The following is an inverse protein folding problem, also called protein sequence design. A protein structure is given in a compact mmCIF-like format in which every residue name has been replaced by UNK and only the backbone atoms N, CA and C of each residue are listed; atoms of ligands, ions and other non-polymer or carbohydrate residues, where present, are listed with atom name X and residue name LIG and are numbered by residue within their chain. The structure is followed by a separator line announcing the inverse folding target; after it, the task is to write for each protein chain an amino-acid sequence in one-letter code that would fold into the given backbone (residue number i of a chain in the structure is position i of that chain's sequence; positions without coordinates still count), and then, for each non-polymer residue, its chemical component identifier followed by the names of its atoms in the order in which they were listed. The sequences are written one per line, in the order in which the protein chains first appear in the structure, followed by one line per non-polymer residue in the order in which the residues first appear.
data_IF_711531196040
#
_entry.id   IF_711531196040
#
_cell.length_a   1.000
_cell.length_b   1.000
_cell.length_c   1.000
_cell.angle_alpha   90.00
_cell.angle_beta   90.00
_cell.angle_gamma   90.00
#
_symmetry.space_group_name_H-M   'P 1'
#
loop_
_entity.id
_entity.type
_entity.pdbx_description
1 polymer ?
#
# COMPACT_ATOMS: atom_id res chain seq x y z
N UNK A 1 1.48 -15.55 -40.04
CA UNK A 1 2.82 -16.09 -39.21
C UNK A 1 1.89 -15.34 -37.78
N UNK A 2 1.88 -16.35 -36.91
CA UNK A 2 1.92 -16.39 -35.62
C UNK A 2 2.73 -15.12 -35.03
N UNK A 3 2.54 -14.05 -34.24
CA UNK A 3 3.87 -13.45 -33.71
C UNK A 3 4.67 -14.63 -32.54
N UNK A 4 6.23 -14.87 -32.63
CA UNK A 4 6.98 -15.47 -32.09
C UNK A 4 7.18 -15.06 -30.60
N UNK A 5 6.82 -15.72 -29.46
CA UNK A 5 6.37 -15.17 -28.30
C UNK A 5 7.95 -15.22 -27.85
N UNK A 6 8.65 -14.23 -27.84
CA UNK A 6 10.22 -13.74 -27.92
C UNK A 6 10.87 -12.90 -26.52
N UNK A 7 9.70 -13.02 -25.32
CA UNK A 7 10.02 -12.53 -24.01
C UNK A 7 11.29 -12.91 -23.75
N UNK A 8 12.54 -12.88 -23.41
CA UNK A 8 13.54 -13.46 -22.50
C UNK A 8 13.87 -12.32 -21.29
N UNK A 9 13.52 -11.32 -21.31
CA UNK A 9 14.08 -10.60 -19.57
C UNK A 9 12.50 -9.63 -19.39
N UNK A 10 12.39 -9.83 -18.33
CA UNK A 10 10.94 -9.42 -17.38
C UNK A 10 11.31 -8.57 -16.34
N UNK A 11 10.88 -7.12 -16.44
CA UNK A 11 10.68 -6.39 -15.12
C UNK A 11 9.67 -6.28 -14.50
N UNK A 12 9.87 -6.62 -13.13
CA UNK A 12 8.69 -6.56 -11.98
C UNK A 12 8.44 -5.19 -10.94
N UNK A 13 7.28 -4.80 -10.98
CA UNK A 13 7.84 -2.85 -10.58
C UNK A 13 7.14 -3.35 -8.98
N UNK A 14 7.66 -3.34 -7.77
CA UNK A 14 7.23 -4.41 -6.82
C UNK A 14 7.12 -5.46 -6.10
N UNK A 15 7.38 -6.28 -5.03
CA UNK A 15 7.36 -7.10 -4.30
C UNK A 15 6.61 -7.58 -3.15
N UNK A 16 5.53 -6.38 -3.41
CA UNK A 16 4.28 -7.14 -2.88
C UNK A 16 3.37 -8.21 -3.49
N UNK A 17 1.92 -8.72 -2.87
CA UNK A 17 1.43 -9.92 -3.39
C UNK A 17 1.09 -10.00 -4.71
N UNK A 18 1.06 -9.03 -5.48
CA UNK A 18 1.04 -9.49 -7.08
C UNK A 18 2.71 -9.29 -7.35
N UNK A 19 3.23 -9.09 -6.92
CA UNK A 19 4.79 -9.42 -7.53
C UNK A 19 5.83 -9.93 -7.34
N UNK A 20 5.55 -10.48 -5.65
CA UNK A 20 5.51 -12.25 -5.96
C UNK A 20 5.37 -13.41 -6.33
N UNK A 21 3.82 -12.94 -6.30
CA UNK A 21 3.30 -14.16 -7.11
C UNK A 21 3.69 -14.33 -8.81
N UNK A 22 3.73 -12.57 -9.34
CA UNK A 22 4.14 -13.19 -10.64
C UNK A 22 5.69 -13.45 -10.88
N UNK A 23 6.12 -13.23 -9.71
CA UNK A 23 7.63 -13.47 -10.18
C UNK A 23 7.71 -15.21 -10.02
N UNK A 24 7.50 -15.73 -9.10
CA UNK A 24 7.04 -17.11 -8.90
C UNK A 24 6.45 -17.86 -9.96
N UNK A 25 5.19 -17.24 -10.98
CA UNK A 25 5.15 -18.20 -11.93
C UNK A 25 5.98 -17.93 -13.31
N UNK A 26 6.32 -16.50 -13.55
CA UNK A 26 7.29 -16.66 -13.93
C UNK A 26 8.97 -17.64 -14.30
N UNK A 27 9.15 -17.42 -12.84
CA UNK A 27 10.38 -18.22 -12.79
C UNK A 27 9.90 -20.04 -12.94
N UNK A 28 8.68 -20.11 -12.59
CA UNK A 28 8.14 -21.52 -13.26
C UNK A 28 7.99 -22.01 -14.30
N UNK A 29 7.53 -20.92 -15.25
CA UNK A 29 8.13 -21.23 -16.21
C UNK A 29 9.19 -21.68 -17.32
N UNK A 30 10.73 -21.57 -16.57
CA UNK A 30 12.19 -21.73 -17.06
C UNK A 30 12.38 -21.05 -18.51
N UNK A 31 11.13 -20.28 -19.02
CA UNK A 31 11.16 -18.98 -20.40
C UNK A 31 11.96 -18.29 -20.27
N UNK A 32 12.04 -17.31 -19.55
CA UNK A 32 13.11 -16.60 -19.14
C UNK A 32 14.25 -16.43 -18.73
N UNK A 33 15.14 -15.87 -19.48
CA UNK A 33 16.95 -15.38 -18.98
C UNK A 33 16.62 -14.98 -17.70
N UNK A 34 16.52 -13.67 -17.72
CA UNK A 34 16.01 -12.29 -16.21
C UNK A 34 14.80 -12.35 -15.87
N UNK A 35 15.05 -12.43 -14.65
CA UNK A 35 13.39 -11.68 -13.99
C UNK A 35 14.18 -10.94 -13.17
N UNK A 36 13.60 -9.61 -13.29
CA UNK A 36 14.63 -8.43 -12.15
C UNK A 36 13.16 -7.96 -11.26
N UNK A 37 12.98 -8.38 -10.08
CA UNK A 37 11.95 -7.42 -9.28
C UNK A 37 12.24 -6.26 -8.53
N UNK A 38 12.17 -4.99 -8.98
CA UNK A 38 12.49 -3.69 -8.24
C UNK A 38 11.20 -3.75 -6.97
N UNK A 39 11.81 -2.99 -5.73
CA UNK A 39 10.85 -2.86 -4.69
C UNK A 39 11.87 -1.67 -4.13
N UNK A 40 11.09 -0.31 -3.63
CA UNK A 40 11.16 0.21 -3.18
C UNK A 40 11.69 0.25 -1.63
N UNK A 41 10.92 -0.44 -0.71
CA UNK A 41 11.18 -1.18 0.76
C UNK A 41 12.27 -1.90 0.68
N UNK A 42 12.63 -2.23 2.22
CA UNK A 42 14.10 -2.99 2.61
C UNK A 42 13.43 -4.71 2.51
N UNK A 43 11.84 -4.41 2.12
CA UNK A 43 11.25 -6.23 2.38
C UNK A 43 10.07 -6.14 1.79
N UNK A 44 10.04 -7.36 1.45
CA UNK A 44 8.88 -8.02 0.51
C UNK A 44 7.07 -7.68 1.29
N UNK A 45 6.27 -7.63 0.59
CA UNK A 45 4.81 -7.31 1.51
C UNK A 45 4.15 -6.66 1.27
N UNK A 46 4.55 -5.45 0.78
CA UNK A 46 3.85 -3.87 0.12
C UNK A 46 3.07 -3.44 1.08
N UNK A 47 2.07 -3.52 1.03
CA UNK A 47 1.43 -2.53 2.10
C UNK A 47 1.49 -3.62 3.07
N UNK A 48 1.38 -4.60 3.45
CA UNK A 48 1.60 -5.82 4.61
C UNK A 48 3.13 -5.29 5.22
N UNK A 49 3.90 -4.56 4.93
CA UNK A 49 4.99 -4.14 5.75
C UNK A 49 4.62 -3.35 6.75
N UNK A 50 4.00 -3.27 8.26
CA UNK A 50 3.62 -2.41 8.78
C UNK A 50 4.70 -1.92 9.37
N UNK A 51 4.01 -0.04 9.85
CA UNK A 51 5.40 0.75 9.84
C UNK A 51 4.79 1.47 11.09
N UNK A 52 4.86 1.19 12.42
CA UNK A 52 4.28 1.52 13.58
C UNK A 52 4.83 3.02 13.61
N UNK A 53 5.65 3.82 13.09
CA UNK A 53 5.97 4.77 13.07
C UNK A 53 5.03 6.36 13.31
N UNK A 54 4.97 7.19 13.76
CA UNK A 54 3.77 8.09 13.22
C UNK A 54 3.42 8.38 12.04
N UNK A 55 2.64 8.53 11.49
CA UNK A 55 1.96 8.70 10.16
C UNK A 55 1.37 10.42 9.94
N UNK A 56 2.29 10.56 10.64
CA UNK A 56 1.99 12.50 10.14
C UNK A 56 2.31 12.49 8.85
N UNK A 57 1.25 13.11 8.17
CA UNK A 57 1.05 13.49 6.80
C UNK A 57 2.32 14.53 6.77
N UNK A 58 3.36 14.23 6.23
CA UNK A 58 4.15 16.08 5.90
C UNK A 58 3.98 16.62 4.75
N UNK A 59 3.13 15.98 3.96
CA UNK A 59 2.28 17.02 3.05
C UNK A 59 0.98 16.01 2.51
N UNK A 60 0.11 15.78 3.22
CA UNK A 60 -1.34 15.70 2.63
C UNK A 60 -2.14 16.52 2.32
N UNK A 61 -2.35 16.63 1.00
CA UNK A 61 -3.10 17.72 -0.15
C UNK A 61 -4.77 17.52 0.27
N UNK A 62 -5.45 18.47 0.82
CA UNK A 62 -6.74 18.35 1.18
C UNK A 62 -7.08 19.59 0.51
N UNK A 63 -7.99 19.30 -0.80
CA UNK A 63 -8.54 18.17 -1.34
C UNK A 63 -6.89 17.25 -1.96
N UNK A 64 -7.32 15.69 -2.21
CA UNK A 64 -6.63 14.98 -2.93
C UNK A 64 -7.21 14.33 -3.62
N UNK A 65 -7.31 14.62 -4.84
CA UNK A 65 -7.92 14.14 -6.39
C UNK A 65 -7.44 14.04 -7.82
N UNK A 66 -5.76 14.34 -7.02
CA UNK A 66 -5.52 13.82 -8.69
C UNK A 66 -4.42 12.12 -8.49
N UNK A 67 -4.70 11.12 -8.95
CA UNK A 67 -3.58 10.37 -9.11
C UNK A 67 -1.83 10.54 -9.26
N UNK A 68 -1.91 11.95 -9.88
CA UNK A 68 -0.21 12.22 -10.19
C UNK A 68 0.24 12.49 -8.99
N UNK A 69 0.40 12.02 -7.57
CA UNK A 69 1.29 12.71 -6.34
C UNK A 69 2.68 12.77 -6.86
N UNK A 70 2.64 12.11 -7.92
CA UNK A 70 4.64 11.69 -7.63
C UNK A 70 5.35 10.82 -7.15
N UNK A 71 6.01 10.68 -7.03
CA UNK A 71 7.11 9.76 -6.32
C UNK A 71 7.32 9.78 -4.70
N UNK A 72 7.01 8.70 -4.18
CA UNK A 72 6.79 8.61 -2.70
C UNK A 72 8.25 9.02 -2.34
N UNK A 73 8.37 10.06 -1.33
CA UNK A 73 9.70 10.33 -1.17
C UNK A 73 10.10 9.48 0.42
N UNK A 74 11.03 8.66 0.94
CA UNK A 74 11.40 7.89 1.27
C UNK A 74 11.13 9.11 2.89
N UNK A 75 11.09 8.04 4.05
CA UNK A 75 11.31 8.97 5.69
C UNK A 75 12.77 8.22 5.88
N UNK A 76 13.71 9.16 6.66
CA UNK A 76 14.94 8.24 6.86
C UNK A 76 14.80 7.84 8.45
N UNK A 77 14.65 6.38 8.85
CA UNK A 77 14.84 5.90 9.99
C UNK A 77 16.07 6.18 10.87
N UNK A 78 15.69 6.79 12.22
CA UNK A 78 17.00 6.92 13.17
C UNK A 78 17.26 5.76 13.75
N UNK A 79 18.75 5.81 13.71
CA UNK A 79 19.29 4.31 14.28
C UNK A 79 18.60 3.93 15.84
N UNK A 80 17.89 2.89 16.08
CA UNK A 80 17.13 2.73 17.18
C UNK A 80 15.46 2.43 16.67
N UNK A 81 15.15 2.36 16.10
CA UNK A 81 13.44 2.35 15.54
C UNK A 81 13.38 0.49 15.36
N UNK A 82 12.15 0.05 16.53
CA UNK A 82 11.82 -1.31 16.24
C UNK A 82 11.21 -2.11 15.12
N UNK A 83 11.58 -2.85 13.98
CA UNK A 83 10.89 -3.41 13.63
C UNK A 83 9.70 -4.45 13.92
N UNK A 84 8.89 -4.41 13.24
CA UNK A 84 7.81 -5.38 13.11
C UNK A 84 7.98 -7.14 14.34
N UNK A 85 9.29 -7.24 13.63
CA UNK A 85 10.03 -8.50 14.33
C UNK A 85 11.39 -8.74 15.25
N UNK A 86 11.51 -7.37 15.34
CA UNK A 86 12.52 -7.18 16.81
C UNK A 86 14.39 -6.94 16.10
N UNK A 87 14.29 -7.11 14.99
CA UNK A 87 15.88 -6.71 14.33
C UNK A 87 15.93 -5.29 14.68
N UNK A 88 17.29 -5.32 14.77
CA UNK A 88 17.89 -3.89 14.71
C UNK A 88 18.06 -3.25 13.47
N UNK A 89 17.67 -1.84 13.03
CA UNK A 89 17.78 -1.06 11.93
C UNK A 89 18.88 -0.87 11.46
N UNK A 90 19.19 -1.20 10.39
CA UNK A 90 20.27 -0.19 9.78
C UNK A 90 19.83 0.92 9.00
N UNK A 91 20.10 1.90 9.07
CA UNK A 91 19.52 3.32 8.34
C UNK A 91 18.68 3.35 7.09
N UNK A 92 17.45 2.41 6.80
CA UNK A 92 16.87 2.22 5.90
C UNK A 92 15.72 3.05 5.17
N UNK A 93 15.48 3.33 4.29
CA UNK A 93 14.36 3.98 4.01
C UNK A 93 12.90 3.16 4.00
N UNK A 94 12.27 4.46 4.76
CA UNK A 94 11.06 3.38 5.27
C UNK A 94 9.80 4.40 3.97
N UNK A 95 8.98 3.77 3.64
CA UNK A 95 8.16 3.98 2.79
C UNK A 95 6.57 3.86 3.68
N UNK A 96 5.80 4.51 3.80
CA UNK A 96 4.22 4.54 4.16
C UNK A 96 4.25 3.29 4.46
N UNK A 97 3.33 2.68 5.16
CA UNK A 97 2.19 1.24 4.60
C UNK A 97 0.73 2.21 5.73
N UNK A 98 -0.22 1.97 4.62
CA UNK A 98 -1.59 2.15 5.37
C UNK A 98 -2.30 1.42 6.41
N UNK A 99 -1.39 0.31 6.64
CA UNK A 99 -2.00 -0.91 7.93
C UNK A 99 -2.14 0.05 8.86
N UNK A 100 -2.97 -0.17 10.00
CA UNK A 100 -3.25 0.22 11.32
C UNK A 100 -2.76 -0.84 12.54
N UNK A 101 -2.36 -0.21 13.25
CA UNK A 101 -2.17 -1.54 14.55
C UNK A 101 -3.09 -2.57 15.30
N UNK A 102 -4.50 -2.24 15.02
CA UNK A 102 -5.31 -3.40 15.49
C UNK A 102 -6.19 -4.10 13.94
N UNK A 103 -5.41 -3.89 12.63
CA UNK A 103 -6.00 -4.12 11.89
C UNK A 103 -5.92 -5.95 11.48
N UNK A 104 -7.62 -6.56 11.49
CA UNK A 104 -7.54 -7.95 10.89
C UNK A 104 -7.59 -8.03 9.76
N UNK A 105 -7.29 -9.04 9.37
CA UNK A 105 -7.63 -9.13 7.65
C UNK A 105 -9.70 -9.46 7.33
N UNK A 106 -10.35 -8.65 6.22
CA UNK A 106 -11.89 -8.73 6.45
C UNK A 106 -12.32 -9.94 5.29
N UNK A 107 -11.15 -10.65 5.19
CA UNK A 107 -11.45 -12.17 4.35
C UNK A 107 -10.85 -13.19 4.82
N UNK A 108 -11.38 -14.29 4.91
CA UNK A 108 -11.17 -15.47 5.62
C UNK A 108 -9.62 -16.18 4.63
N UNK A 109 -8.78 -16.69 5.82
CA UNK A 109 -7.71 -16.83 5.23
C UNK A 109 -7.45 -17.77 3.57
N UNK A 110 -8.75 -19.01 4.04
CA UNK A 110 -9.30 -20.05 3.20
C UNK A 110 -9.10 -19.29 1.85
N UNK A 111 -9.82 -17.78 2.11
CA UNK A 111 -9.75 -17.28 0.33
C UNK A 111 -8.82 -16.10 0.01
N UNK A 112 -8.68 -15.78 0.91
CA UNK A 112 -7.25 -15.09 0.75
C UNK A 112 -5.79 -14.98 0.37
N UNK A 113 -5.39 -16.46 0.61
CA UNK A 113 -4.27 -17.09 0.62
C UNK A 113 -3.75 -17.71 -1.18
N UNK A 114 -2.61 -17.40 -1.09
CA UNK A 114 -1.96 -18.25 -2.31
C UNK A 114 -2.77 -19.63 -2.84
N UNK A 115 -3.39 -20.26 -3.97
CA UNK A 115 -3.94 -21.60 -3.60
C UNK A 115 -2.65 -22.62 -3.67
N UNK A 116 -1.25 -22.51 -3.76
CA UNK A 116 -0.14 -23.49 -3.61
C UNK A 116 1.16 -23.21 -2.69
N UNK A 117 0.18 -22.22 -1.53
CA UNK A 117 1.03 -22.32 -0.37
C UNK A 117 0.13 -22.08 1.19
N UNK A 118 0.38 -22.66 2.06
CA UNK A 118 -0.77 -23.38 3.00
C UNK A 118 -0.40 -21.75 4.16
N UNK A 119 -1.15 -21.87 4.80
CA UNK A 119 -1.13 -20.18 6.01
C UNK A 119 -0.77 -21.34 7.26
N UNK A 120 0.39 -20.95 8.11
CA UNK A 120 0.73 -21.83 9.16
C UNK A 120 -0.49 -21.90 9.96
N UNK A 121 -0.13 -23.01 10.95
CA UNK A 121 -0.97 -24.22 11.46
C UNK A 121 -1.09 -23.50 12.55
N UNK A 122 -2.67 -22.98 13.01
CA UNK A 122 -3.24 -22.02 14.08
C UNK A 122 -3.24 -20.73 13.58
N UNK A 123 -3.17 -20.18 12.36
CA UNK A 123 -3.62 -19.00 12.33
C UNK A 123 -5.45 -18.71 12.25
N UNK A 124 -6.04 -17.75 12.74
CA UNK A 124 -6.85 -17.17 12.77
C UNK A 124 -7.84 -16.94 11.56
N UNK A 125 -9.35 -17.50 11.16
CA UNK A 125 -9.97 -17.28 10.02
C UNK A 125 -9.76 -15.89 9.85
N UNK A 126 -9.94 -15.03 10.50
CA UNK A 126 -9.23 -13.18 10.06
C UNK A 126 -7.69 -13.52 10.87
N UNK A 127 -6.59 -13.16 10.07
CA UNK A 127 -5.67 -13.17 10.97
C UNK A 127 -4.95 -11.82 10.97
N UNK A 128 -4.39 -11.44 11.93
CA UNK A 128 -3.82 -10.12 12.31
C UNK A 128 -2.98 -9.84 11.33
N UNK A 129 -1.89 -8.84 10.97
CA UNK A 129 -1.55 -7.94 9.95
C UNK A 129 -0.30 -8.59 10.14
N UNK A 130 0.10 -8.96 10.79
CA UNK A 130 1.67 -9.33 11.55
C UNK A 130 1.35 -10.82 11.09
N UNK A 131 0.49 -11.67 10.81
CA UNK A 131 0.32 -12.73 10.17
C UNK A 131 0.61 -12.63 8.95
N UNK A 132 -0.10 -12.28 8.31
CA UNK A 132 0.11 -12.13 6.88
C UNK A 132 1.23 -11.70 6.35
N UNK A 133 1.65 -10.64 7.17
CA UNK A 133 3.41 -10.06 6.46
C UNK A 133 3.70 -11.43 6.88
N UNK A 134 4.24 -12.59 8.17
CA UNK A 134 4.83 -13.60 7.71
C UNK A 134 4.61 -14.48 6.84
N UNK A 135 3.02 -14.66 6.14
CA UNK A 135 2.95 -15.49 5.49
C UNK A 135 3.69 -15.24 4.01
N UNK A 136 3.73 -13.80 3.85
CA UNK A 136 4.50 -13.22 2.49
C UNK A 136 5.76 -13.36 2.53
N UNK A 137 6.17 -13.03 3.67
CA UNK A 137 7.58 -13.53 3.84
C UNK A 137 8.08 -14.72 3.44
N UNK A 138 7.21 -15.97 3.73
CA UNK A 138 7.42 -17.53 3.61
C UNK A 138 7.36 -17.54 2.55
N UNK A 139 6.28 -16.70 1.83
CA UNK A 139 5.80 -17.35 0.36
C UNK A 139 7.30 -16.99 0.03
N UNK A 140 7.63 -15.62 -0.27
CA UNK A 140 8.42 -14.89 -1.19
C UNK A 140 9.89 -15.77 -0.90
N UNK A 141 9.79 -16.84 -0.80
CA UNK A 141 11.43 -17.13 0.25
C UNK A 141 12.57 -17.56 -0.78
N UNK A 142 11.96 -18.04 -1.62
CA UNK A 142 12.35 -19.12 -2.90
C UNK A 142 12.67 -17.81 -4.27
N UNK A 143 12.02 -17.08 -4.19
CA UNK A 143 12.43 -15.65 -5.20
C UNK A 143 12.97 -14.56 -4.52
N UNK A 144 13.16 -14.58 -3.53
CA UNK A 144 14.09 -13.39 -2.51
C UNK A 144 15.00 -12.89 -3.60
N UNK A 145 15.74 -14.14 -4.20
CA UNK A 145 17.11 -13.89 -4.96
C UNK A 145 16.79 -12.66 -6.36
N UNK A 146 15.73 -12.96 -6.56
CA UNK A 146 15.18 -12.23 -7.86
C UNK A 146 15.11 -10.63 -7.77
N UNK A 147 14.90 -9.77 -6.08
CA UNK A 147 13.96 -8.92 -5.69
C UNK A 147 15.34 -8.05 -5.31
N UNK A 148 15.29 -6.87 -6.21
CA UNK A 148 16.29 -5.73 -5.96
C UNK A 148 15.72 -4.35 -5.05
N UNK A 149 15.65 -4.83 -3.72
CA UNK A 149 15.05 -4.06 -2.42
C UNK A 149 16.00 -2.48 -2.60
N UNK A 150 15.06 -1.63 -1.68
CA UNK A 150 16.02 -0.23 -1.37
C UNK A 150 16.11 0.24 -2.73
N UNK A 151 15.14 0.05 -4.19
CA UNK A 151 15.40 0.28 -5.60
C UNK A 151 13.76 0.97 -5.90
N UNK A 152 13.41 2.14 -5.68
CA UNK A 152 12.58 3.02 -6.68
C UNK A 152 12.64 2.59 -8.04
N UNK A 153 11.43 2.38 -9.05
CA UNK A 153 11.67 2.35 -10.40
C UNK A 153 10.88 4.29 -10.75
N UNK A 154 11.53 4.68 -10.88
CA UNK A 154 11.45 6.50 -11.73
C UNK A 154 10.59 6.33 -12.76
N UNK A 155 10.99 5.69 -13.79
CA UNK A 155 10.15 5.96 -15.42
C UNK A 155 9.92 4.76 -15.71
N UNK A 156 9.44 4.32 -16.65
CA UNK A 156 9.10 3.42 -17.84
C UNK A 156 8.37 3.87 -18.74
N UNK A 157 9.47 3.44 -19.80
CA UNK A 157 9.28 4.29 -21.21
C UNK A 157 9.29 2.90 -22.36
N UNK A 158 8.81 2.77 -23.57
CA UNK A 158 8.98 2.83 -24.78
C UNK A 158 10.78 2.83 -25.41
N UNK A 159 11.12 2.04 -25.29
CA UNK A 159 12.46 2.15 -25.66
C UNK A 159 12.86 2.01 -27.19
N UNK A 160 12.05 0.87 -27.65
CA UNK A 160 11.98 0.53 -29.17
C UNK A 160 11.45 -0.24 -29.33
N UNK A 161 10.52 -0.33 -30.86
CA UNK A 161 10.03 -1.29 -31.67
C UNK A 161 11.23 -2.52 -31.89
N UNK A 162 10.96 -3.63 -32.18
CA UNK A 162 12.06 -4.08 -33.18
C UNK A 162 11.49 -4.44 -34.59
N UNK A 163 12.22 -5.02 -35.42
CA UNK A 163 11.41 -5.36 -36.97
C UNK A 163 10.37 -6.73 -36.86
N UNK A 164 10.55 -7.20 -35.79
CA UNK A 164 9.05 -8.28 -35.75
C UNK A 164 8.05 -7.81 -35.26
N UNK A 165 8.19 -6.21 -34.84
CA UNK A 165 7.05 -5.81 -33.71
C UNK A 165 7.32 -5.72 -32.22
N UNK A 166 8.14 -6.49 -31.93
CA UNK A 166 8.24 -6.43 -30.26
C UNK A 166 8.72 -5.51 -29.78
N UNK A 167 7.75 -4.72 -28.89
CA UNK A 167 8.78 -3.64 -28.01
C UNK A 167 9.64 -4.33 -26.96
N UNK A 168 10.27 -2.97 -26.31
CA UNK A 168 11.39 -2.83 -25.74
C UNK A 168 11.19 -2.19 -24.67
N UNK A 169 11.32 -2.01 -23.53
CA UNK A 169 10.96 -0.76 -22.29
C UNK A 169 12.13 -0.84 -21.59
N UNK A 170 12.47 0.74 -21.18
CA UNK A 170 13.64 1.30 -20.38
C UNK A 170 12.84 1.50 -19.25
N UNK A 171 13.41 0.88 -18.39
CA UNK A 171 13.58 0.72 -16.97
C UNK A 171 14.02 1.91 -16.07
N UNK A 172 13.97 3.25 -15.65
CA UNK A 172 14.99 3.65 -14.87
C UNK A 172 14.71 3.22 -13.21
N UNK A 173 15.90 2.99 -12.55
CA UNK A 173 15.71 2.64 -11.33
C UNK A 173 16.81 3.28 -10.34
N UNK A 174 16.27 3.87 -9.05
CA UNK A 174 17.50 4.12 -8.44
C UNK A 174 17.42 3.89 -7.05
N UNK A 175 18.39 3.89 -6.30
CA UNK A 175 18.43 2.61 -5.19
C UNK A 175 18.46 3.90 -4.44
N UNK A 176 18.17 3.58 -2.96
CA UNK A 176 17.41 4.62 -1.88
C UNK A 176 17.63 3.79 -0.72
N UNK A 177 19.36 3.90 -0.32
CA UNK A 177 19.45 3.07 1.20
C UNK A 177 19.96 3.65 1.84
N UNK A 178 20.83 3.76 3.26
CA UNK A 178 21.28 4.37 4.29
C UNK A 178 21.66 6.03 3.93
N UNK A 179 20.48 6.60 4.29
CA UNK A 179 19.84 7.79 3.74
C UNK A 179 21.05 8.64 2.28
N UNK A 180 21.49 7.73 1.51
CA UNK A 180 21.92 7.82 0.46
C UNK A 180 21.33 7.56 -1.40
N UNK A 181 21.15 8.33 -1.70
CA UNK A 181 20.21 7.84 -3.42
C UNK A 181 21.34 7.96 -4.05
N UNK A 182 21.96 6.74 -4.75
CA UNK A 182 22.55 6.24 -5.95
C UNK A 182 21.92 7.31 -7.29
N UNK A 183 22.74 7.29 -8.37
CA UNK A 183 22.51 7.73 -9.64
C UNK A 183 21.61 6.67 -10.09
N UNK A 184 20.99 7.34 -11.17
CA UNK A 184 19.84 5.81 -11.21
C UNK A 184 20.30 5.70 -12.37
N UNK A 185 20.02 4.55 -12.35
CA UNK A 185 20.34 3.17 -13.61
C UNK A 185 18.93 2.99 -14.34
N UNK A 186 19.66 2.91 -16.02
CA UNK A 186 19.10 2.68 -17.06
C UNK A 186 19.35 1.28 -17.52
N UNK A 187 18.24 0.24 -17.65
CA UNK A 187 17.81 -0.87 -17.58
C UNK A 187 16.89 -1.25 -19.03
N UNK A 188 17.12 -1.80 -19.97
CA UNK A 188 15.77 -2.67 -21.04
C UNK A 188 15.42 -3.74 -20.64
N UNK A 189 14.03 -4.14 -21.04
CA UNK A 189 13.82 -5.56 -20.94
C UNK A 189 12.12 -5.40 -21.71
N UNK A 190 12.06 -6.92 -22.07
CA UNK A 190 11.38 -7.35 -23.01
C UNK A 190 9.80 -6.90 -23.03
N UNK A 191 9.59 -7.01 -21.69
CA UNK A 191 8.05 -6.81 -20.79
C UNK A 191 8.22 -6.38 -19.22
N UNK A 192 7.49 -6.01 -19.11
CA UNK A 192 7.01 -5.04 -17.76
C UNK A 192 5.84 -5.51 -17.25
N UNK A 193 5.86 -5.89 -15.77
CA UNK A 193 4.63 -6.11 -14.93
C UNK A 193 4.59 -5.09 -13.63
N UNK A 194 3.35 -4.63 -13.82
CA UNK A 194 3.13 -2.96 -12.89
C UNK A 194 2.79 -3.66 -11.94
N UNK A 195 3.04 -3.93 -10.71
CA UNK A 195 2.55 -4.39 -9.32
C UNK A 195 2.55 -3.69 -8.17
N UNK A 196 2.71 -2.46 -8.72
CA UNK A 196 2.92 -1.07 -7.62
C UNK A 196 2.09 -0.71 -6.82
N UNK A 197 0.69 -1.61 -6.84
CA UNK A 197 -0.40 -1.59 -5.60
C UNK A 197 -0.92 -0.43 -5.78
N UNK A 198 -2.44 -0.07 -5.67
CA UNK A 198 -3.23 1.41 -5.64
C UNK A 198 -3.63 2.04 -4.15
N UNK A 199 -3.34 1.42 -3.39
CA UNK A 199 -3.82 1.94 -1.42
C UNK A 199 -2.09 3.29 -1.63
N UNK A 200 -1.42 3.74 -2.44
CA UNK A 200 -0.37 4.48 -1.97
C UNK A 200 -0.72 5.96 -1.87
N UNK A 201 -1.91 6.32 -2.64
CA UNK A 201 -2.07 7.74 -3.41
C UNK A 201 -3.19 8.01 -2.41
N UNK A 202 -3.48 8.95 -1.22
CA UNK A 202 -4.79 8.98 -0.65
C UNK A 202 -6.00 10.01 -1.33
N UNK A 203 -7.46 9.41 -1.88
CA UNK A 203 -8.20 10.45 -2.19
C UNK A 203 -9.33 11.07 -1.44
N UNK A 204 -9.09 12.53 -1.13
CA UNK A 204 -9.69 13.15 -0.46
C UNK A 204 -11.07 14.13 -1.49
N UNK A 205 -12.01 14.04 -1.39
CA UNK A 205 -13.22 14.72 -2.30
C UNK A 205 -12.76 16.47 -1.89
N UNK A 206 -13.12 16.75 -3.12
CA UNK A 206 -13.10 18.64 -2.78
C UNK A 206 -14.48 18.61 -2.72
N UNK A 207 -14.85 19.42 -1.31
CA UNK A 207 -15.81 20.17 -0.72
C UNK A 207 -15.75 21.69 -0.68
N UNK A 208 -16.62 22.38 -0.95
CA UNK A 208 -16.91 23.85 -0.59
C UNK A 208 -15.80 24.24 0.84
N UNK A 209 -15.57 25.28 1.06
CA UNK A 209 -14.45 25.35 2.13
C UNK A 209 -14.23 24.11 3.06
N UNK A 210 -13.39 23.62 1.85
CA UNK A 210 -12.34 22.42 2.90
C UNK A 210 -11.21 22.63 2.56
N UNK A 211 -10.59 23.39 2.00
CA UNK A 211 -9.22 24.36 1.56
C UNK A 211 -9.00 25.23 2.88
N UNK A 212 -10.15 26.16 2.90
CA UNK A 212 -9.93 27.25 4.17
C UNK A 212 -10.01 26.74 5.24
N UNK A 213 -10.94 25.49 5.71
CA UNK A 213 -11.11 24.94 6.76
C UNK A 213 -9.56 23.78 6.80
N UNK A 214 -8.97 23.49 6.26
CA UNK A 214 -7.32 22.85 6.50
C UNK A 214 -6.30 24.13 6.66
N UNK A 215 -6.43 24.73 6.06
CA UNK A 215 -5.73 26.11 6.40
C UNK A 215 -5.73 26.82 7.79
N UNK A 216 -6.85 26.77 8.59
CA UNK A 216 -7.57 27.66 9.61
C UNK A 216 -7.53 26.77 10.54
N UNK A 217 -7.72 25.22 10.13
CA UNK A 217 -7.42 24.12 11.47
C UNK A 217 -6.70 23.10 11.45
N UNK A 218 -4.96 23.52 11.15
CA UNK A 218 -3.87 22.56 10.48
C UNK A 218 -4.19 21.27 11.26
N UNK A 219 -4.50 19.87 11.04
CA UNK A 219 -4.36 18.78 11.35
C UNK A 219 -6.05 18.15 10.86
N UNK A 220 -6.99 19.08 11.30
CA UNK A 220 -8.28 19.03 11.32
C UNK A 220 -8.64 17.67 10.52
N UNK A 221 -7.96 17.47 9.67
CA UNK A 221 -8.44 17.09 8.19
C UNK A 221 -7.15 15.53 8.40
N UNK A 222 -7.75 14.20 8.33
CA UNK A 222 -6.73 13.39 8.01
C UNK A 222 -7.51 12.55 7.28
N UNK A 223 -6.64 11.19 6.61
CA UNK A 223 -7.02 10.25 5.66
C UNK A 223 -7.14 8.75 6.31
N UNK A 224 -7.70 7.39 6.19
CA UNK A 224 -7.92 6.46 6.46
C UNK A 224 -6.10 5.88 6.65
N UNK A 225 -5.29 6.14 5.44
CA UNK A 225 -3.88 5.73 5.29
C UNK A 225 -2.73 6.08 6.41
N UNK A 226 -3.30 7.34 7.44
CA UNK A 226 -2.70 7.50 8.40
C UNK A 226 -2.90 7.29 9.25
N UNK A 227 -4.41 6.98 9.64
CA UNK A 227 -4.74 6.21 11.03
C UNK A 227 -3.80 4.97 11.58
N UNK A 228 -3.68 4.73 12.49
CA UNK A 228 -3.30 4.36 13.59
C UNK A 228 -3.54 3.20 14.64
N UNK A 229 -4.32 4.08 15.82
CA UNK A 229 -4.81 3.61 16.82
C UNK A 229 -6.32 4.53 17.36
N UNK A 230 -6.85 3.96 18.20
CA UNK A 230 -8.31 5.04 18.98
C UNK A 230 -7.65 5.69 19.72
N UNK A 231 -6.95 5.75 20.16
CA UNK A 231 -6.24 6.68 21.50
C UNK A 231 -5.76 7.86 20.89
N UNK A 232 -5.57 7.63 19.31
CA UNK A 232 -5.34 9.14 19.24
C UNK A 232 -6.94 9.88 18.49
N UNK A 233 -7.57 9.98 18.73
CA UNK A 233 -9.25 10.39 18.58
C UNK A 233 -9.53 10.54 20.14
N UNK A 234 -9.06 10.17 21.24
CA UNK A 234 -9.24 10.34 22.47
C UNK A 234 -9.67 12.10 23.00
N UNK A 235 -10.93 12.20 23.59
CA UNK A 235 -11.27 13.50 23.94
C UNK A 235 -11.88 14.09 22.68
N UNK A 236 -11.61 13.46 21.24
CA UNK A 236 -12.00 14.70 19.93
C UNK A 236 -13.06 14.33 19.68
N UNK A 237 -14.21 15.28 18.97
CA UNK A 237 -15.39 15.18 18.61
C UNK A 237 -15.12 14.40 16.99
N UNK A 238 -15.24 13.39 16.89
CA UNK A 238 -14.99 12.92 15.40
C UNK A 238 -15.64 13.02 14.23
N UNK A 239 -15.79 12.91 13.11
CA UNK A 239 -16.78 12.77 12.23
C UNK A 239 -15.78 12.26 11.03
N UNK A 240 -16.01 10.40 10.41
CA UNK A 240 -15.63 9.48 10.06
C UNK A 240 -16.33 9.60 8.62
N UNK A 241 -15.83 10.53 7.26
CA UNK A 241 -16.42 10.06 6.36
C UNK A 241 -15.89 8.72 5.32
N UNK A 242 -17.13 8.22 5.06
CA UNK A 242 -16.86 6.80 3.77
C UNK A 242 -17.51 6.21 4.82
N UNK A 243 -18.19 4.70 4.44
CA UNK A 243 -18.67 3.61 4.96
C UNK A 243 -18.27 2.49 3.89
N UNK A 244 -17.11 2.62 3.48
CA UNK A 244 -16.46 1.14 3.37
C UNK A 244 -15.74 0.45 4.20
N UNK A 245 -14.64 -0.58 3.98
CA UNK A 245 -14.53 -1.61 4.94
C UNK A 245 -13.38 -0.61 5.88
N UNK A 246 -12.61 0.34 5.38
CA UNK A 246 -11.71 1.05 6.89
C UNK A 246 -12.72 2.18 7.00
N UNK A 247 -13.62 2.78 6.29
CA UNK A 247 -14.57 3.78 7.28
C UNK A 247 -15.35 2.95 8.65
N UNK A 248 -15.94 2.10 8.17
CA UNK A 248 -16.54 0.84 8.96
C UNK A 248 -15.61 1.05 10.25
N UNK A 249 -14.36 -0.13 9.92
CA UNK A 249 -13.19 -0.60 10.82
C UNK A 249 -12.75 0.46 11.83
N UNK A 250 -12.02 1.63 10.88
CA UNK A 250 -12.15 2.66 12.09
C UNK A 250 -12.82 3.27 12.42
N UNK A 251 -14.17 3.12 12.16
CA UNK A 251 -15.24 4.06 12.99
C UNK A 251 -15.79 3.00 14.38
N UNK A 252 -15.82 1.98 14.16
CA UNK A 252 -15.84 0.72 15.34
C UNK A 252 -14.74 1.14 15.98
N UNK A 253 -13.33 0.92 16.10
CA UNK A 253 -12.48 1.49 16.63
C UNK A 253 -12.25 2.61 17.81
N UNK A 254 -12.37 3.87 16.49
CA UNK A 254 -12.56 5.03 17.27
C UNK A 254 -13.71 5.52 18.53
N UNK A 255 -14.79 4.92 18.10
CA UNK A 255 -15.78 4.62 18.69
C UNK A 255 -15.67 4.45 19.90
N UNK A 256 -14.79 3.49 20.49
CA UNK A 256 -13.96 3.39 21.64
C UNK A 256 -13.57 4.34 23.00
N UNK A 257 -13.10 5.37 21.66
CA UNK A 257 -12.33 6.30 22.61
C UNK A 257 -12.16 7.93 22.60
N UNK A 258 -13.07 7.93 21.44
CA UNK A 258 -13.44 9.79 20.83
C UNK A 258 -14.55 10.27 21.95
N UNK A 259 -15.26 11.32 22.02
CA UNK A 259 -15.85 12.21 22.56
C UNK A 259 -17.24 12.06 21.72
N UNK A 260 -18.12 11.18 22.44
CA UNK A 260 -19.06 10.76 22.06
C UNK A 260 -20.23 12.19 21.91
N UNK A 261 -21.57 11.99 20.50
CA UNK A 261 -21.39 10.63 19.67
C UNK A 261 -20.49 10.76 18.55
N UNK A 262 -19.46 9.76 18.18
CA UNK A 262 -19.31 9.60 16.92
C UNK A 262 -19.96 9.66 16.04
N UNK A 263 -19.55 10.42 14.42
CA UNK A 263 -20.90 11.08 13.14
C UNK A 263 -20.03 10.12 12.03
N UNK A 264 -20.98 9.32 11.55
CA UNK A 264 -20.72 9.05 10.26
C UNK A 264 -21.23 9.56 9.23
N UNK A 265 -20.73 10.38 7.81
CA UNK A 265 -21.21 10.31 6.94
C UNK A 265 -21.19 9.36 5.82
N UNK A 266 -22.55 9.30 4.91
CA UNK A 266 -22.32 8.12 4.13
C UNK A 266 -23.05 8.70 3.27
N UNK A 267 -22.29 8.41 2.07
CA UNK A 267 -22.84 9.00 0.63
C UNK A 267 -24.24 8.23 -0.01
N UNK A 268 -23.68 6.72 0.34
CA UNK A 268 -25.14 5.53 0.07
C UNK A 268 -25.08 4.77 1.60
N UNK A 269 -26.09 4.19 1.51
CA UNK A 269 -26.87 3.29 2.38
C UNK A 269 -25.54 2.02 2.54
N UNK A 270 -24.83 1.07 3.71
CA UNK A 270 -24.15 0.42 3.94
C UNK A 270 -24.15 -1.02 4.08
N UNK A 271 -24.55 -1.89 3.34
CA UNK A 271 -24.56 -3.08 3.74
C UNK A 271 -24.06 -3.70 4.88
N UNK A 272 -22.88 -3.35 5.03
CA UNK A 272 -21.91 -4.04 6.11
C UNK A 272 -22.57 -3.44 7.31
N UNK A 273 -23.64 -2.20 8.05
CA UNK A 273 -23.78 -2.01 9.19
C UNK A 273 -25.28 -2.66 9.10
N UNK A 274 -25.37 -2.99 10.39
CA UNK A 274 -27.28 -2.79 10.78
C UNK A 274 -27.66 -1.83 11.43
N UNK A 275 -28.78 -1.53 10.69
CA UNK A 275 -29.68 -0.16 10.98
C UNK A 275 -29.46 0.89 11.40
N UNK A 276 -29.49 2.41 10.56
CA UNK A 276 -29.54 3.45 10.82
C UNK A 276 -29.59 3.70 12.10
N UNK A 277 -28.99 4.20 13.15
CA UNK A 277 -29.71 5.08 14.47
C UNK A 277 -30.94 5.71 14.62
N UNK A 278 -31.31 5.84 15.80
CA UNK A 278 -32.75 6.21 15.52
C UNK A 278 -32.92 8.26 14.76
N UNK A 279 -31.67 8.38 15.13
CA UNK A 279 -31.10 9.82 14.41
C UNK A 279 -30.59 9.82 13.06
N UNK A 280 -30.97 9.44 12.34
CA UNK A 280 -30.26 9.36 10.99
C UNK A 280 -30.92 10.89 10.61
N UNK A 281 -29.96 11.72 9.96
CA UNK A 281 -30.45 12.77 9.40
C UNK A 281 -30.06 12.64 8.22
N UNK A 282 -31.54 12.84 7.32
CA UNK A 282 -31.28 12.60 6.09
C UNK A 282 -31.14 14.28 5.23
N UNK A 283 -30.14 14.57 4.62
CA UNK A 283 -30.02 15.78 3.63
C UNK A 283 -30.63 15.93 2.53
N UNK A 284 -31.61 16.18 2.42
CA UNK A 284 -32.46 16.89 1.30
C UNK A 284 -31.69 16.85 0.30
N UNK A 285 -31.37 16.16 -0.53
CA UNK A 285 -30.18 16.26 -1.95
C UNK A 285 -30.75 17.97 -2.44
N UNK A 286 -31.81 18.41 -2.22
CA UNK A 286 -32.41 19.71 -3.04
C UNK A 286 -32.29 21.04 -2.09
N UNK A 287 -30.89 21.64 -2.24
CA UNK A 287 -30.84 22.92 -1.69
C UNK A 287 -29.80 23.30 -2.21
#
# INVERSE_FOLDING_TARGET
MGRKFSVKNVCIVGAGPSGVAAAKYLLAEKAFERIDVYEQRSRVGGVWDYSPEQKTPDDLPVPSVTPHAGLAKPKWLQSGTRKALGGRVEEDSLFLSPLYDRLETNIPRTLMGYSDFDWPEDSQLFPKHETVTKYLEDYAADVKHLIHFNTQVLDISLAATKEDGQETWSVKTQKVQHKMIEDAKVQTYDAVVVANGHFAVPFIPQIKGMKEWAEKYPGAISHSMYYQKPEDYKDLKTVIVGNGASGIDIAMQVMTACRHPLIQSQKSESFLLSDPSPKKLETDRNR
#
